data_IF_800060412538
#
_entry.id   IF_800060412538
#
_cell.length_a   1.000
_cell.length_b   1.000
_cell.length_c   1.000
_cell.angle_alpha   90.00
_cell.angle_beta   90.00
_cell.angle_gamma   90.00
#
_symmetry.space_group_name_H-M   'P 1'
#
loop_
_entity.id
_entity.type
_entity.pdbx_description
1 polymer ?
2 non-polymer ?
3 non-polymer ?
4 water ?
#
# COMPACT_ATOMS: atom_id res chain seq x y z
N UNK A 9 4.38 3.38 -20.29
CA UNK A 9 3.57 2.88 -21.43
C UNK A 9 2.12 3.34 -21.33
N UNK A 10 1.40 3.32 -22.44
CA UNK A 10 0.02 3.77 -22.46
C UNK A 10 -1.02 2.65 -22.50
N UNK A 11 -0.69 1.49 -21.96
CA UNK A 11 -1.62 0.36 -21.93
C UNK A 11 -2.92 0.82 -21.28
N UNK A 12 -4.03 0.18 -21.67
CA UNK A 12 -5.33 0.51 -21.09
C UNK A 12 -6.24 -0.71 -21.06
N UNK A 13 -7.30 -0.62 -20.26
CA UNK A 13 -8.27 -1.72 -20.16
C UNK A 13 -9.56 -1.36 -20.87
N UNK A 14 -10.22 -2.39 -21.39
CA UNK A 14 -11.52 -2.23 -22.01
C UNK A 14 -12.38 -3.16 -21.18
N UNK A 15 -13.33 -2.59 -20.46
CA UNK A 15 -14.20 -3.38 -19.61
C UNK A 15 -15.64 -3.31 -20.12
N UNK A 16 -16.17 -4.47 -20.49
CA UNK A 16 -17.54 -4.54 -20.98
C UNK A 16 -18.37 -5.06 -19.81
N UNK A 17 -19.05 -4.13 -19.14
CA UNK A 17 -19.83 -4.47 -17.97
C UNK A 17 -21.03 -5.38 -18.10
N UNK A 18 -21.55 -5.80 -16.95
CA UNK A 18 -22.73 -6.65 -16.93
C UNK A 18 -22.56 -8.08 -16.48
N UNK A 19 -21.42 -8.41 -15.87
CA UNK A 19 -21.18 -9.77 -15.39
C UNK A 19 -20.92 -9.83 -13.90
N UNK A 20 -21.54 -10.79 -13.20
CA UNK A 20 -21.30 -10.89 -11.77
C UNK A 20 -19.97 -11.63 -11.59
N UNK A 21 -19.15 -11.22 -10.62
CA UNK A 21 -17.88 -11.90 -10.40
C UNK A 21 -18.17 -13.16 -9.61
N UNK A 22 -17.72 -14.31 -10.11
CA UNK A 22 -17.97 -15.57 -9.41
C UNK A 22 -16.76 -16.48 -9.48
N UNK A 23 -16.49 -17.19 -8.39
CA UNK A 23 -15.36 -18.09 -8.37
C UNK A 23 -14.29 -17.77 -7.35
N UNK A 24 -13.18 -18.50 -7.45
CA UNK A 24 -12.05 -18.32 -6.55
C UNK A 24 -11.02 -17.33 -7.11
N UNK A 25 -10.29 -16.71 -6.20
CA UNK A 25 -9.23 -15.77 -6.56
C UNK A 25 -8.18 -15.88 -5.45
N UNK A 26 -6.92 -15.99 -5.85
CA UNK A 26 -5.82 -16.10 -4.90
C UNK A 26 -5.22 -14.72 -4.67
N UNK A 27 -5.25 -14.26 -3.43
CA UNK A 27 -4.70 -12.95 -3.08
C UNK A 27 -3.18 -13.00 -3.02
N UNK A 28 -2.55 -11.98 -3.59
CA UNK A 28 -1.09 -11.88 -3.62
C UNK A 28 -0.48 -11.33 -2.34
N UNK A 29 0.85 -11.36 -2.26
CA UNK A 29 1.54 -10.84 -1.10
C UNK A 29 1.39 -9.33 -1.02
N UNK A 30 1.51 -8.77 0.17
CA UNK A 30 1.36 -7.33 0.38
C UNK A 30 2.52 -6.49 -0.17
N UNK A 31 2.21 -5.68 -1.17
CA UNK A 31 3.20 -4.79 -1.77
C UNK A 31 3.89 -3.94 -0.70
N UNK A 32 3.08 -3.35 0.18
CA UNK A 32 3.64 -2.46 1.19
C UNK A 32 4.30 -3.11 2.40
N UNK A 33 4.36 -4.43 2.39
CA UNK A 33 5.06 -5.17 3.44
C UNK A 33 6.39 -5.56 2.78
N UNK A 34 6.30 -6.00 1.52
CA UNK A 34 7.47 -6.41 0.76
C UNK A 34 8.50 -5.28 0.60
N UNK A 35 8.00 -4.07 0.37
CA UNK A 35 8.90 -2.92 0.20
C UNK A 35 9.81 -2.68 1.39
N UNK A 36 9.23 -2.42 2.58
CA UNK A 36 10.11 -2.19 3.74
C UNK A 36 10.97 -3.40 4.10
N UNK A 37 10.44 -4.59 3.90
CA UNK A 37 11.17 -5.82 4.20
C UNK A 37 12.39 -5.95 3.28
N UNK A 38 12.22 -5.58 2.01
CA UNK A 38 13.34 -5.64 1.08
C UNK A 38 14.41 -4.63 1.48
N UNK A 39 13.99 -3.44 1.90
CA UNK A 39 14.95 -2.43 2.30
C UNK A 39 15.68 -2.86 3.57
N UNK A 40 15.04 -3.70 4.37
CA UNK A 40 15.65 -4.19 5.61
C UNK A 40 16.88 -5.05 5.33
N UNK A 41 16.95 -5.67 4.16
CA UNK A 41 18.09 -6.51 3.81
C UNK A 41 19.40 -5.71 3.79
N UNK A 42 19.28 -4.41 3.60
CA UNK A 42 20.46 -3.54 3.57
C UNK A 42 21.17 -3.57 4.93
N UNK A 43 20.42 -3.87 5.98
CA UNK A 43 20.95 -3.92 7.34
C UNK A 43 21.93 -5.06 7.63
N UNK A 44 21.98 -6.06 6.75
CA UNK A 44 22.88 -7.20 6.97
C UNK A 44 23.75 -7.48 5.76
N UNK A 45 24.81 -8.25 5.96
CA UNK A 45 25.69 -8.61 4.86
C UNK A 45 25.36 -10.05 4.46
N UNK A 46 24.51 -10.67 5.27
CA UNK A 46 24.11 -12.05 5.05
C UNK A 46 22.94 -12.20 4.08
N UNK A 47 22.89 -13.32 3.35
CA UNK A 47 21.84 -13.61 2.36
C UNK A 47 20.45 -13.66 2.99
N UNK A 48 19.46 -13.16 2.25
CA UNK A 48 18.08 -13.17 2.73
C UNK A 48 17.15 -13.73 1.66
N UNK A 49 16.05 -14.32 2.11
CA UNK A 49 15.08 -14.89 1.19
C UNK A 49 13.70 -14.38 1.60
N UNK A 50 13.01 -13.77 0.66
CA UNK A 50 11.69 -13.22 0.91
C UNK A 50 10.69 -13.83 -0.06
N UNK A 51 9.70 -14.54 0.45
CA UNK A 51 8.72 -15.16 -0.41
C UNK A 51 7.35 -14.49 -0.32
N UNK A 52 6.48 -14.86 -1.26
CA UNK A 52 5.13 -14.30 -1.38
C UNK A 52 5.22 -12.83 -1.73
N UNK A 53 6.26 -12.47 -2.49
CA UNK A 53 6.46 -11.10 -2.93
C UNK A 53 5.76 -10.96 -4.27
N UNK A 54 4.83 -10.00 -4.40
CA UNK A 54 4.10 -9.80 -5.65
C UNK A 54 4.93 -9.21 -6.77
N UNK A 55 4.68 -9.68 -7.99
CA UNK A 55 5.39 -9.16 -9.14
C UNK A 55 4.59 -7.99 -9.70
N UNK A 56 4.94 -6.80 -9.23
CA UNK A 56 4.30 -5.57 -9.66
C UNK A 56 5.40 -4.50 -9.70
N UNK A 57 5.16 -3.45 -10.46
CA UNK A 57 6.16 -2.39 -10.66
C UNK A 57 6.89 -1.83 -9.43
N UNK A 58 6.19 -1.59 -8.32
CA UNK A 58 6.87 -1.07 -7.15
C UNK A 58 7.93 -2.04 -6.63
N UNK A 59 7.62 -3.32 -6.65
CA UNK A 59 8.58 -4.32 -6.22
C UNK A 59 9.77 -4.32 -7.17
N UNK A 60 9.49 -4.29 -8.47
CA UNK A 60 10.57 -4.30 -9.44
C UNK A 60 11.46 -3.06 -9.33
N UNK A 61 10.86 -1.89 -9.06
CA UNK A 61 11.66 -0.69 -8.91
C UNK A 61 12.52 -0.77 -7.65
N UNK A 62 12.00 -1.41 -6.60
CA UNK A 62 12.75 -1.55 -5.37
C UNK A 62 13.97 -2.45 -5.63
N UNK A 63 13.74 -3.52 -6.38
CA UNK A 63 14.82 -4.46 -6.70
C UNK A 63 15.88 -3.76 -7.55
N UNK A 64 15.44 -2.86 -8.42
CA UNK A 64 16.36 -2.12 -9.28
C UNK A 64 17.24 -1.23 -8.40
N UNK A 65 16.63 -0.58 -7.41
CA UNK A 65 17.38 0.29 -6.50
C UNK A 65 18.40 -0.51 -5.71
N UNK A 66 18.00 -1.67 -5.20
CA UNK A 66 18.92 -2.50 -4.43
C UNK A 66 20.10 -2.92 -5.29
N UNK A 67 19.85 -3.23 -6.56
CA UNK A 67 20.93 -3.63 -7.46
C UNK A 67 21.85 -2.42 -7.69
N UNK A 68 21.26 -1.24 -7.81
CA UNK A 68 22.03 -0.02 -8.01
C UNK A 68 22.90 0.23 -6.79
N UNK A 69 22.40 -0.14 -5.61
CA UNK A 69 23.15 0.04 -4.37
C UNK A 69 24.25 -1.00 -4.19
N UNK A 70 24.30 -1.97 -5.11
CA UNK A 70 25.35 -2.98 -5.03
C UNK A 70 24.92 -4.40 -4.75
N UNK A 71 23.65 -4.61 -4.40
CA UNK A 71 23.17 -5.94 -4.09
C UNK A 71 23.07 -6.85 -5.31
N UNK A 72 23.21 -8.16 -5.04
CA UNK A 72 23.11 -9.19 -6.06
C UNK A 72 21.82 -9.94 -5.74
N UNK A 73 20.89 -10.01 -6.68
CA UNK A 73 19.63 -10.66 -6.40
C UNK A 73 18.92 -11.28 -7.59
N UNK A 74 17.91 -12.10 -7.28
CA UNK A 74 17.09 -12.75 -8.28
C UNK A 74 15.65 -12.74 -7.79
N UNK A 75 14.72 -12.61 -8.73
CA UNK A 75 13.30 -12.59 -8.41
C UNK A 75 12.62 -13.64 -9.27
N UNK A 76 12.29 -14.77 -8.64
CA UNK A 76 11.65 -15.88 -9.35
C UNK A 76 10.56 -16.53 -8.50
N UNK A 77 9.44 -16.88 -9.14
CA UNK A 77 8.32 -17.52 -8.45
C UNK A 77 7.89 -16.75 -7.21
N UNK A 78 7.75 -15.44 -7.36
CA UNK A 78 7.36 -14.56 -6.26
C UNK A 78 8.28 -14.68 -5.05
N UNK A 79 9.56 -14.93 -5.31
CA UNK A 79 10.53 -15.04 -4.25
C UNK A 79 11.78 -14.23 -4.58
N UNK A 80 12.22 -13.45 -3.60
CA UNK A 80 13.41 -12.61 -3.75
C UNK A 80 14.57 -13.27 -3.02
N UNK A 81 15.64 -13.53 -3.75
CA UNK A 81 16.86 -14.13 -3.22
C UNK A 81 17.90 -13.01 -3.28
N UNK A 82 18.34 -12.53 -2.13
CA UNK A 82 19.29 -11.42 -2.14
C UNK A 82 20.56 -11.55 -1.32
N UNK A 83 21.66 -11.12 -1.94
CA UNK A 83 22.97 -11.07 -1.29
C UNK A 83 23.17 -9.56 -1.14
N UNK A 84 22.89 -9.04 0.07
CA UNK A 84 23.03 -7.61 0.39
C UNK A 84 24.43 -7.04 0.39
N UNK A 85 25.11 -7.14 -0.75
CA UNK A 85 26.46 -6.62 -0.89
C UNK A 85 26.39 -5.14 -1.25
N UNK A 86 25.78 -4.34 -0.38
CA UNK A 86 25.64 -2.91 -0.61
C UNK A 86 26.99 -2.21 -0.54
N UNK A 87 27.29 -1.40 -1.56
CA UNK A 87 28.57 -0.70 -1.59
C UNK A 87 28.41 0.78 -1.94
N UNK A 88 27.19 1.28 -1.75
CA UNK A 88 26.89 2.68 -2.05
C UNK A 88 25.76 3.14 -1.15
N UNK A 89 25.67 4.44 -0.89
CA UNK A 89 24.61 4.96 -0.04
C UNK A 89 23.87 6.12 -0.69
N UNK A 90 23.81 6.10 -2.02
CA UNK A 90 23.14 7.15 -2.77
C UNK A 90 21.91 6.62 -3.49
N UNK A 91 20.75 7.13 -3.11
CA UNK A 91 19.49 6.75 -3.74
C UNK A 91 19.14 7.92 -4.66
N UNK A 92 19.36 7.74 -5.96
CA UNK A 92 19.14 8.82 -6.92
C UNK A 92 17.71 9.34 -7.07
N UNK A 93 17.65 10.60 -7.50
CA UNK A 93 16.39 11.33 -7.69
C UNK A 93 15.43 10.64 -8.64
N UNK A 94 15.95 10.04 -9.70
CA UNK A 94 15.12 9.35 -10.69
C UNK A 94 14.28 8.27 -10.04
N UNK A 95 14.92 7.45 -9.21
CA UNK A 95 14.22 6.38 -8.53
C UNK A 95 13.20 6.93 -7.53
N UNK A 96 13.57 8.01 -6.84
CA UNK A 96 12.67 8.65 -5.89
C UNK A 96 11.44 9.24 -6.58
N UNK A 97 11.66 9.84 -7.75
CA UNK A 97 10.56 10.44 -8.51
C UNK A 97 9.63 9.34 -9.03
N UNK A 98 10.19 8.15 -9.25
CA UNK A 98 9.42 7.02 -9.75
C UNK A 98 8.65 6.31 -8.63
N UNK A 99 9.18 6.37 -7.41
CA UNK A 99 8.53 5.74 -6.25
C UNK A 99 9.04 6.41 -4.98
N UNK A 100 8.27 7.36 -4.44
CA UNK A 100 8.69 8.09 -3.25
C UNK A 100 8.99 7.20 -2.05
N UNK A 101 8.42 6.00 -2.02
CA UNK A 101 8.66 5.08 -0.92
C UNK A 101 10.13 4.64 -0.89
N UNK A 102 10.90 5.02 -1.91
CA UNK A 102 12.32 4.67 -1.95
C UNK A 102 13.03 5.37 -0.79
N UNK A 103 12.34 6.30 -0.15
CA UNK A 103 12.87 7.01 0.99
C UNK A 103 13.14 6.03 2.13
N UNK A 104 12.54 4.84 2.04
CA UNK A 104 12.73 3.81 3.04
C UNK A 104 14.17 3.29 3.07
N UNK A 105 14.96 3.68 2.07
CA UNK A 105 16.36 3.28 1.99
C UNK A 105 17.20 4.11 2.95
N UNK A 106 16.66 5.23 3.41
CA UNK A 106 17.36 6.13 4.31
C UNK A 106 17.73 5.50 5.66
N UNK A 107 16.75 4.95 6.35
CA UNK A 107 17.01 4.33 7.64
C UNK A 107 18.08 3.24 7.58
N UNK A 108 17.96 2.27 6.67
CA UNK A 108 18.92 1.17 6.51
C UNK A 108 20.33 1.64 6.14
N UNK A 109 20.42 2.50 5.13
CA UNK A 109 21.72 3.01 4.70
C UNK A 109 22.44 3.74 5.83
N UNK A 110 21.69 4.52 6.61
CA UNK A 110 22.28 5.25 7.72
C UNK A 110 22.77 4.28 8.79
N UNK A 111 22.00 3.22 9.02
CA UNK A 111 22.39 2.24 10.02
C UNK A 111 23.59 1.44 9.61
N UNK A 112 23.80 1.30 8.30
CA UNK A 112 24.92 0.53 7.78
C UNK A 112 26.20 1.32 7.56
N UNK A 113 26.07 2.55 7.08
CA UNK A 113 27.23 3.38 6.79
C UNK A 113 27.38 4.63 7.66
N UNK A 114 26.31 5.03 8.34
CA UNK A 114 26.37 6.23 9.15
C UNK A 114 26.23 7.45 8.26
N UNK A 115 25.99 7.20 6.98
CA UNK A 115 25.81 8.25 6.00
C UNK A 115 24.82 7.82 4.92
N UNK A 116 24.16 8.79 4.30
CA UNK A 116 23.21 8.51 3.24
C UNK A 116 22.88 9.79 2.45
N UNK A 117 22.64 9.61 1.16
CA UNK A 117 22.29 10.71 0.27
C UNK A 117 21.07 10.20 -0.49
N UNK A 118 19.90 10.69 -0.10
CA UNK A 118 18.65 10.24 -0.71
C UNK A 118 17.86 11.39 -1.33
N UNK A 119 17.44 11.22 -2.58
CA UNK A 119 16.68 12.26 -3.24
C UNK A 119 15.41 12.58 -2.47
N UNK A 120 15.07 13.86 -2.40
CA UNK A 120 13.86 14.27 -1.68
C UNK A 120 12.67 14.12 -2.61
N UNK A 121 11.61 13.43 -2.15
CA UNK A 121 10.42 13.24 -2.99
C UNK A 121 9.82 14.58 -3.42
N UNK A 122 9.20 14.60 -4.59
CA UNK A 122 8.53 15.80 -5.06
C UNK A 122 7.08 15.62 -4.68
N UNK A 123 6.18 16.43 -5.25
CA UNK A 123 4.77 16.28 -4.95
C UNK A 123 4.25 14.97 -5.55
N UNK A 124 3.05 14.56 -5.15
CA UNK A 124 2.44 13.33 -5.64
C UNK A 124 0.99 13.66 -6.01
N UNK A 125 0.39 12.89 -6.91
CA UNK A 125 -0.98 13.16 -7.31
C UNK A 125 -1.94 12.96 -6.14
N UNK A 126 -1.52 12.17 -5.16
CA UNK A 126 -2.33 11.88 -3.97
C UNK A 126 -2.26 13.05 -2.97
N UNK A 127 -1.21 13.85 -3.08
CA UNK A 127 -1.02 14.97 -2.19
C UNK A 127 0.43 15.40 -2.11
N UNK A 128 0.69 16.56 -1.50
CA UNK A 128 2.06 17.05 -1.37
C UNK A 128 2.90 15.98 -0.69
N UNK A 129 2.34 15.37 0.36
CA UNK A 129 2.98 14.30 1.10
C UNK A 129 4.42 14.56 1.53
N UNK A 130 4.63 15.57 2.38
CA UNK A 130 5.98 15.88 2.84
C UNK A 130 6.48 14.79 3.79
N UNK A 131 7.79 14.74 4.02
CA UNK A 131 8.36 13.75 4.91
C UNK A 131 9.02 14.40 6.11
N UNK A 132 8.44 15.51 6.57
CA UNK A 132 9.00 16.22 7.71
C UNK A 132 9.20 15.33 8.92
N UNK A 133 8.30 14.38 9.11
CA UNK A 133 8.39 13.46 10.25
C UNK A 133 9.60 12.53 10.13
N UNK A 134 9.92 12.12 8.90
CA UNK A 134 11.08 11.24 8.70
C UNK A 134 12.34 12.03 9.06
N UNK A 135 12.47 13.21 8.47
CA UNK A 135 13.63 14.06 8.71
C UNK A 135 13.72 14.48 10.17
N UNK A 136 12.58 14.76 10.78
CA UNK A 136 12.57 15.17 12.18
C UNK A 136 13.10 14.04 13.06
N UNK A 137 12.72 12.80 12.75
CA UNK A 137 13.20 11.66 13.54
C UNK A 137 14.72 11.54 13.48
N UNK A 138 15.25 11.59 12.27
CA UNK A 138 16.71 11.46 12.11
C UNK A 138 17.49 12.57 12.78
N UNK A 139 16.89 13.77 12.85
CA UNK A 139 17.57 14.88 13.52
C UNK A 139 17.56 14.57 15.01
N UNK A 140 16.44 14.07 15.51
CA UNK A 140 16.30 13.71 16.91
C UNK A 140 17.24 12.56 17.24
N UNK A 141 17.59 11.78 16.22
CA UNK A 141 18.50 10.64 16.40
C UNK A 141 19.96 11.12 16.49
N UNK A 142 20.15 12.42 16.30
CA UNK A 142 21.49 12.99 16.37
C UNK A 142 22.21 13.11 15.04
N UNK A 143 21.50 12.90 13.94
CA UNK A 143 22.13 13.01 12.63
C UNK A 143 22.10 14.43 12.09
N UNK A 144 23.10 14.76 11.29
CA UNK A 144 23.16 16.08 10.67
C UNK A 144 22.39 15.91 9.36
N UNK A 145 21.35 16.73 9.18
CA UNK A 145 20.51 16.65 7.99
C UNK A 145 20.50 17.95 7.21
N UNK A 146 20.84 17.88 5.93
CA UNK A 146 20.88 19.05 5.08
C UNK A 146 20.33 18.75 3.70
N UNK A 147 19.55 19.67 3.15
CA UNK A 147 18.97 19.50 1.82
C UNK A 147 19.73 20.35 0.82
N UNK A 148 20.34 19.69 -0.16
CA UNK A 148 21.12 20.38 -1.19
C UNK A 148 20.97 19.62 -2.50
N UNK A 149 20.88 20.35 -3.61
CA UNK A 149 20.76 19.72 -4.92
C UNK A 149 19.54 18.78 -4.99
N UNK A 150 18.52 19.07 -4.18
CA UNK A 150 17.34 18.24 -4.19
C UNK A 150 17.53 16.90 -3.50
N UNK A 151 18.64 16.75 -2.80
CA UNK A 151 18.95 15.51 -2.08
C UNK A 151 19.03 15.78 -0.59
N UNK A 152 18.70 14.77 0.20
CA UNK A 152 18.80 14.93 1.65
C UNK A 152 20.11 14.25 2.03
N UNK A 153 21.03 15.04 2.57
CA UNK A 153 22.33 14.55 3.00
C UNK A 153 22.25 14.29 4.50
N UNK A 154 22.43 13.03 4.88
CA UNK A 154 22.37 12.66 6.28
C UNK A 154 23.70 12.07 6.73
N UNK A 155 24.25 12.63 7.81
CA UNK A 155 25.51 12.16 8.35
C UNK A 155 25.36 11.94 9.84
N UNK A 156 25.82 10.79 10.31
CA UNK A 156 25.73 10.44 11.72
C UNK A 156 27.11 10.28 12.32
N UNK A 157 27.42 11.08 13.33
CA UNK A 157 28.73 11.01 13.98
C UNK A 157 28.86 9.73 14.80
N UNK A 158 27.78 9.35 15.47
CA UNK A 158 27.77 8.13 16.28
C UNK A 158 26.34 7.73 16.65
N UNK A 159 26.11 6.43 16.73
CA UNK A 159 24.79 5.91 17.07
C UNK A 159 24.55 6.06 18.58
N UNK A 160 23.35 6.48 18.93
CA UNK A 160 22.99 6.65 20.32
C UNK A 160 21.52 6.30 20.49
N UNK A 161 21.10 6.05 21.74
CA UNK A 161 19.71 5.71 22.00
C UNK A 161 18.86 6.88 21.54
N UNK A 162 17.61 6.59 21.17
CA UNK A 162 16.71 7.63 20.71
C UNK A 162 15.34 7.49 21.35
N UNK A 163 14.73 8.63 21.68
CA UNK A 163 13.39 8.65 22.24
C UNK A 163 12.66 9.68 21.39
N UNK A 164 11.80 9.20 20.50
CA UNK A 164 11.08 10.09 19.60
C UNK A 164 9.58 9.81 19.52
N UNK A 165 8.79 10.89 19.48
CA UNK A 165 7.35 10.77 19.37
C UNK A 165 6.91 11.46 18.08
N UNK A 166 6.22 10.72 17.22
CA UNK A 166 5.73 11.29 15.96
C UNK A 166 4.60 12.28 16.22
N UNK A 167 4.61 13.40 15.51
CA UNK A 167 3.58 14.43 15.67
C UNK A 167 2.26 13.94 15.07
N UNK A 168 2.37 12.96 14.19
CA UNK A 168 1.22 12.38 13.50
C UNK A 168 1.58 10.95 13.14
N UNK A 169 0.58 10.10 12.95
CA UNK A 169 0.83 8.69 12.62
C UNK A 169 1.23 8.55 11.15
N UNK A 170 2.44 8.06 10.92
CA UNK A 170 2.94 7.86 9.57
C UNK A 170 3.47 6.45 9.39
N UNK A 171 2.97 5.77 8.36
CA UNK A 171 3.37 4.41 8.08
C UNK A 171 4.85 4.28 7.74
N UNK A 172 5.29 4.88 6.64
CA UNK A 172 6.70 4.76 6.28
C UNK A 172 7.62 5.51 7.23
N UNK A 173 7.07 6.49 7.94
CA UNK A 173 7.88 7.23 8.89
C UNK A 173 8.25 6.28 10.02
N UNK A 174 7.25 5.51 10.46
CA UNK A 174 7.47 4.53 11.52
C UNK A 174 8.47 3.46 11.03
N UNK A 175 8.29 3.01 9.80
CA UNK A 175 9.16 1.99 9.24
C UNK A 175 10.60 2.47 9.10
N UNK A 176 10.78 3.70 8.62
CA UNK A 176 12.12 4.24 8.45
C UNK A 176 12.83 4.30 9.81
N UNK A 177 12.09 4.72 10.84
CA UNK A 177 12.65 4.82 12.18
C UNK A 177 13.04 3.44 12.71
N UNK A 178 12.14 2.48 12.55
CA UNK A 178 12.40 1.11 13.02
C UNK A 178 13.62 0.52 12.31
N UNK A 179 13.72 0.75 11.01
CA UNK A 179 14.83 0.23 10.22
C UNK A 179 16.16 0.74 10.77
N UNK A 180 16.21 2.02 11.11
CA UNK A 180 17.44 2.59 11.64
C UNK A 180 17.73 2.09 13.06
N UNK A 181 16.72 2.17 13.93
CA UNK A 181 16.90 1.76 15.33
C UNK A 181 17.30 0.30 15.48
N UNK A 182 16.92 -0.52 14.52
CA UNK A 182 17.27 -1.95 14.56
C UNK A 182 18.79 -2.13 14.47
N UNK A 183 19.49 -1.09 14.01
CA UNK A 183 20.93 -1.14 13.87
C UNK A 183 21.68 -0.48 15.03
N UNK A 184 20.92 0.12 15.96
CA UNK A 184 21.52 0.81 17.11
C UNK A 184 21.58 -0.10 18.33
N UNK A 185 22.80 -0.44 18.78
CA UNK A 185 23.02 -1.30 19.95
C UNK A 185 22.66 -0.70 21.30
N UNK A 186 21.50 -0.05 21.36
CA UNK A 186 21.00 0.54 22.59
C UNK A 186 19.48 0.48 22.62
N UNK A 187 18.90 0.79 23.78
CA UNK A 187 17.45 0.74 23.92
C UNK A 187 16.82 2.08 23.56
N UNK A 188 15.99 2.07 22.52
CA UNK A 188 15.32 3.28 22.06
C UNK A 188 13.80 3.15 22.17
N UNK A 189 13.10 4.28 22.05
CA UNK A 189 11.65 4.30 22.15
C UNK A 189 10.97 5.19 21.11
N UNK A 190 9.93 4.66 20.48
CA UNK A 190 9.15 5.40 19.51
C UNK A 190 7.73 5.49 20.05
N UNK A 191 7.15 6.68 19.98
CA UNK A 191 5.79 6.88 20.44
C UNK A 191 4.90 7.34 19.29
N UNK A 192 3.62 6.99 19.36
CA UNK A 192 2.63 7.34 18.35
C UNK A 192 2.98 6.77 16.97
N UNK A 193 3.34 5.48 16.95
CA UNK A 193 3.71 4.81 15.70
C UNK A 193 2.48 4.27 14.98
N UNK A 194 2.68 3.87 13.73
CA UNK A 194 1.62 3.28 12.91
C UNK A 194 1.55 1.79 13.29
N UNK A 195 0.34 1.23 13.26
CA UNK A 195 0.13 -0.17 13.61
C UNK A 195 -0.30 -1.04 12.43
N UNK A 196 -0.22 -0.48 11.23
CA UNK A 196 -0.59 -1.21 10.01
C UNK A 196 0.04 -2.59 9.98
N UNK A 197 -0.68 -3.60 9.45
CA UNK A 197 -0.16 -4.97 9.36
C UNK A 197 1.21 -5.07 8.72
N UNK A 198 1.46 -4.21 7.73
CA UNK A 198 2.74 -4.20 7.02
C UNK A 198 3.87 -3.78 7.96
N UNK A 199 3.57 -2.86 8.87
CA UNK A 199 4.57 -2.41 9.83
C UNK A 199 4.88 -3.57 10.77
N UNK A 200 3.84 -4.30 11.18
CA UNK A 200 4.02 -5.43 12.07
C UNK A 200 4.83 -6.54 11.40
N UNK A 201 4.63 -6.71 10.09
CA UNK A 201 5.35 -7.73 9.31
C UNK A 201 6.83 -7.34 9.26
N UNK A 202 7.11 -6.05 9.05
CA UNK A 202 8.49 -5.57 9.01
C UNK A 202 9.12 -5.84 10.37
N UNK A 203 8.36 -5.60 11.43
CA UNK A 203 8.86 -5.82 12.78
C UNK A 203 9.29 -7.26 13.00
N UNK A 204 8.49 -8.22 12.55
CA UNK A 204 8.90 -9.62 12.72
C UNK A 204 10.24 -9.84 12.02
N UNK A 205 10.38 -9.31 10.81
CA UNK A 205 11.64 -9.46 10.07
C UNK A 205 12.83 -8.86 10.83
N UNK A 206 12.65 -7.67 11.39
CA UNK A 206 13.74 -7.05 12.14
C UNK A 206 14.13 -7.90 13.34
N UNK A 207 13.14 -8.55 13.96
CA UNK A 207 13.43 -9.41 15.09
C UNK A 207 14.15 -10.67 14.62
N UNK A 208 13.74 -11.19 13.47
CA UNK A 208 14.39 -12.38 12.91
C UNK A 208 15.86 -12.06 12.66
N UNK A 209 16.15 -10.81 12.32
CA UNK A 209 17.52 -10.38 12.04
C UNK A 209 18.34 -10.23 13.31
N UNK A 210 17.66 -10.16 14.45
CA UNK A 210 18.38 -10.04 15.71
C UNK A 210 17.98 -8.90 16.62
N UNK A 211 17.18 -7.97 16.10
CA UNK A 211 16.75 -6.83 16.91
C UNK A 211 15.61 -7.24 17.84
N UNK A 212 15.43 -6.47 18.91
CA UNK A 212 14.35 -6.73 19.85
C UNK A 212 13.36 -5.59 19.65
N UNK A 213 12.09 -5.94 19.50
CA UNK A 213 11.05 -4.93 19.31
C UNK A 213 9.80 -5.31 20.09
N UNK A 214 9.38 -4.41 20.96
CA UNK A 214 8.18 -4.63 21.75
C UNK A 214 7.17 -3.55 21.42
N UNK A 215 5.95 -3.97 21.09
CA UNK A 215 4.88 -3.03 20.76
C UNK A 215 3.80 -3.06 21.84
N UNK A 216 3.53 -1.89 22.43
CA UNK A 216 2.50 -1.76 23.45
C UNK A 216 1.76 -0.47 23.12
N UNK A 217 0.47 -0.58 22.80
CA UNK A 217 -0.29 0.60 22.43
C UNK A 217 0.37 1.10 21.14
N UNK A 218 0.69 2.38 21.08
CA UNK A 218 1.36 2.89 19.89
C UNK A 218 2.81 3.26 20.18
N UNK A 219 3.40 2.54 21.14
CA UNK A 219 4.79 2.74 21.51
C UNK A 219 5.59 1.52 21.05
N UNK A 220 6.82 1.76 20.61
CA UNK A 220 7.69 0.68 20.18
C UNK A 220 9.00 0.81 20.91
N UNK A 221 9.39 -0.25 21.61
CA UNK A 221 10.65 -0.27 22.34
C UNK A 221 11.60 -1.09 21.50
N UNK A 222 12.74 -0.49 21.16
CA UNK A 222 13.70 -1.17 20.31
C UNK A 222 15.09 -1.30 20.92
N UNK A 223 15.71 -2.44 20.67
CA UNK A 223 17.06 -2.74 21.10
C UNK A 223 17.72 -3.29 19.84
N UNK A 224 18.55 -2.47 19.20
CA UNK A 224 19.20 -2.88 17.97
C UNK A 224 20.50 -3.65 18.12
N UNK A 225 21.13 -3.92 16.99
CA UNK A 225 22.39 -4.67 16.97
C UNK A 225 23.25 -4.26 15.78
N UNK A 226 24.56 -4.31 15.96
CA UNK A 226 25.48 -3.95 14.89
C UNK A 226 25.88 -5.16 14.06
N UNK A 227 25.38 -6.34 14.44
CA UNK A 227 25.67 -7.57 13.70
C UNK A 227 24.37 -8.29 13.37
N UNK A 228 23.53 -7.65 12.57
CA UNK A 228 22.25 -8.22 12.16
C UNK A 228 22.44 -9.40 11.20
N UNK A 229 21.62 -10.42 11.38
CA UNK A 229 21.69 -11.64 10.57
C UNK A 229 20.78 -11.62 9.34
N UNK A 230 20.98 -12.59 8.46
CA UNK A 230 20.15 -12.71 7.28
C UNK A 230 18.86 -13.38 7.71
N UNK A 231 17.84 -13.37 6.87
CA UNK A 231 16.56 -13.97 7.23
C UNK A 231 15.80 -14.59 6.07
N UNK A 232 14.80 -15.40 6.42
CA UNK A 232 13.91 -16.04 5.47
C UNK A 232 12.53 -15.63 5.96
N UNK A 233 11.69 -15.12 5.06
CA UNK A 233 10.37 -14.65 5.48
C UNK A 233 9.33 -14.70 4.36
N UNK A 234 8.08 -14.97 4.74
CA UNK A 234 6.96 -14.99 3.81
C UNK A 234 6.09 -13.80 4.20
N UNK A 235 5.98 -12.82 3.32
CA UNK A 235 5.20 -11.63 3.61
C UNK A 235 3.71 -11.89 3.73
N UNK A 236 3.03 -11.08 4.54
CA UNK A 236 1.60 -11.22 4.73
C UNK A 236 0.86 -10.96 3.43
N UNK A 237 -0.40 -11.43 3.33
CA UNK A 237 -1.21 -11.23 2.12
C UNK A 237 -1.53 -9.74 2.00
N UNK A 238 -1.90 -9.31 0.80
CA UNK A 238 -2.24 -7.91 0.57
C UNK A 238 -3.71 -7.64 0.92
N UNK A 239 -3.95 -6.96 2.03
CA UNK A 239 -5.31 -6.67 2.48
C UNK A 239 -6.05 -5.68 1.58
N UNK A 240 -5.33 -4.84 0.84
CA UNK A 240 -6.00 -3.89 -0.03
C UNK A 240 -6.53 -4.63 -1.26
N UNK A 241 -5.75 -5.57 -1.78
CA UNK A 241 -6.23 -6.33 -2.93
C UNK A 241 -7.43 -7.15 -2.49
N UNK A 242 -7.33 -7.76 -1.31
CA UNK A 242 -8.42 -8.58 -0.78
C UNK A 242 -9.69 -7.74 -0.65
N UNK A 243 -9.58 -6.55 -0.06
CA UNK A 243 -10.74 -5.69 0.10
C UNK A 243 -11.34 -5.27 -1.24
N UNK A 244 -10.47 -5.07 -2.22
CA UNK A 244 -10.91 -4.66 -3.54
C UNK A 244 -11.78 -5.72 -4.20
N UNK A 245 -11.38 -6.99 -4.10
CA UNK A 245 -12.17 -8.05 -4.69
C UNK A 245 -13.47 -8.25 -3.90
N UNK A 246 -13.43 -8.02 -2.59
CA UNK A 246 -14.62 -8.15 -1.77
C UNK A 246 -15.65 -7.15 -2.27
N UNK A 247 -15.20 -5.92 -2.52
CA UNK A 247 -16.09 -4.88 -3.01
C UNK A 247 -16.62 -5.31 -4.37
N UNK A 248 -15.75 -5.88 -5.20
CA UNK A 248 -16.15 -6.33 -6.51
C UNK A 248 -17.29 -7.32 -6.46
N UNK A 249 -17.21 -8.28 -5.54
CA UNK A 249 -18.26 -9.29 -5.40
C UNK A 249 -19.60 -8.68 -5.04
N UNK A 250 -19.60 -7.79 -4.04
CA UNK A 250 -20.83 -7.15 -3.60
C UNK A 250 -21.42 -6.23 -4.67
N UNK A 251 -20.56 -5.42 -5.29
CA UNK A 251 -20.99 -4.50 -6.33
C UNK A 251 -21.63 -5.19 -7.54
N UNK A 252 -21.02 -6.29 -7.99
CA UNK A 252 -21.53 -7.02 -9.15
C UNK A 252 -22.55 -8.08 -8.77
N UNK A 253 -22.89 -8.15 -7.48
CA UNK A 253 -23.85 -9.13 -6.99
C UNK A 253 -23.44 -10.55 -7.39
N UNK A 254 -22.16 -10.86 -7.20
CA UNK A 254 -21.66 -12.17 -7.52
C UNK A 254 -21.37 -12.95 -6.25
N UNK A 255 -20.44 -13.89 -6.35
CA UNK A 255 -20.05 -14.71 -5.20
C UNK A 255 -18.63 -15.18 -5.44
N UNK A 256 -17.70 -14.70 -4.62
CA UNK A 256 -16.31 -15.10 -4.79
C UNK A 256 -15.74 -15.69 -3.52
N UNK A 257 -14.69 -16.49 -3.69
CA UNK A 257 -14.01 -17.11 -2.56
C UNK A 257 -12.57 -16.65 -2.59
N UNK A 258 -12.18 -15.79 -1.65
CA UNK A 258 -10.81 -15.31 -1.60
C UNK A 258 -9.93 -16.32 -0.89
N UNK A 259 -8.83 -16.69 -1.53
CA UNK A 259 -7.88 -17.63 -0.95
C UNK A 259 -6.61 -16.89 -0.53
N UNK A 260 -6.03 -17.30 0.59
CA UNK A 260 -4.80 -16.72 1.08
C UNK A 260 -4.90 -15.29 1.59
N UNK A 261 -6.07 -14.92 2.09
CA UNK A 261 -6.27 -13.59 2.65
C UNK A 261 -6.31 -13.76 4.16
N UNK A 262 -6.32 -12.66 4.90
CA UNK A 262 -6.36 -12.70 6.35
C UNK A 262 -7.51 -11.86 6.87
N UNK A 263 -8.51 -12.51 7.43
CA UNK A 263 -9.66 -11.79 7.95
C UNK A 263 -9.25 -10.82 9.06
N UNK A 264 -8.20 -11.17 9.82
CA UNK A 264 -7.77 -10.32 10.92
C UNK A 264 -7.09 -9.01 10.52
N UNK A 265 -6.94 -8.79 9.21
CA UNK A 265 -6.34 -7.55 8.72
C UNK A 265 -7.43 -6.76 7.98
N UNK A 266 -8.67 -7.22 8.08
CA UNK A 266 -9.78 -6.61 7.37
C UNK A 266 -11.01 -6.22 8.20
N UNK A 267 -10.87 -6.13 9.51
CA UNK A 267 -12.02 -5.81 10.35
C UNK A 267 -12.87 -4.60 9.91
N UNK A 268 -12.24 -3.44 9.75
CA UNK A 268 -12.97 -2.24 9.36
C UNK A 268 -13.62 -2.36 7.99
N UNK A 269 -12.94 -3.03 7.06
CA UNK A 269 -13.47 -3.21 5.72
C UNK A 269 -14.71 -4.12 5.73
N UNK A 270 -14.61 -5.26 6.41
CA UNK A 270 -15.75 -6.19 6.49
C UNK A 270 -16.93 -5.51 7.16
N UNK A 271 -16.65 -4.72 8.20
CA UNK A 271 -17.70 -4.02 8.94
C UNK A 271 -18.53 -3.12 8.02
N UNK A 272 -17.86 -2.27 7.24
CA UNK A 272 -18.55 -1.38 6.32
C UNK A 272 -19.23 -2.14 5.20
N UNK A 273 -18.59 -3.19 4.71
CA UNK A 273 -19.16 -3.98 3.63
C UNK A 273 -20.51 -4.57 4.04
N UNK A 274 -20.60 -5.06 5.28
CA UNK A 274 -21.84 -5.63 5.77
C UNK A 274 -22.91 -4.57 5.95
N UNK A 275 -22.51 -3.38 6.39
CA UNK A 275 -23.47 -2.29 6.59
C UNK A 275 -24.09 -1.90 5.25
N UNK A 276 -23.32 -2.06 4.18
CA UNK A 276 -23.79 -1.70 2.84
C UNK A 276 -24.71 -2.76 2.25
N UNK A 277 -24.60 -3.99 2.75
CA UNK A 277 -25.45 -5.06 2.25
C UNK A 277 -24.71 -6.31 1.84
N UNK A 278 -23.39 -6.29 1.93
CA UNK A 278 -22.61 -7.46 1.56
C UNK A 278 -22.50 -8.43 2.72
N UNK A 279 -21.93 -9.60 2.47
CA UNK A 279 -21.72 -10.59 3.51
C UNK A 279 -20.38 -11.27 3.30
N UNK A 280 -19.74 -11.63 4.41
CA UNK A 280 -18.44 -12.29 4.36
C UNK A 280 -18.47 -13.49 5.30
N UNK A 281 -18.32 -14.68 4.73
CA UNK A 281 -18.34 -15.91 5.51
C UNK A 281 -16.97 -16.58 5.44
N UNK A 282 -16.39 -16.85 6.61
CA UNK A 282 -15.10 -17.48 6.67
C UNK A 282 -15.25 -19.01 6.59
N UNK A 283 -14.46 -19.62 5.72
CA UNK A 283 -14.45 -21.07 5.53
C UNK A 283 -12.99 -21.43 5.69
N UNK A 284 -12.64 -21.92 6.88
CA UNK A 284 -11.25 -22.23 7.18
C UNK A 284 -10.53 -20.89 7.06
N UNK A 285 -9.62 -20.76 6.11
CA UNK A 285 -8.91 -19.51 5.92
C UNK A 285 -9.53 -18.69 4.80
N UNK A 286 -10.35 -19.34 3.98
CA UNK A 286 -10.98 -18.67 2.85
C UNK A 286 -12.12 -17.75 3.24
N UNK A 287 -12.37 -16.75 2.40
CA UNK A 287 -13.45 -15.80 2.65
C UNK A 287 -14.44 -15.79 1.50
N UNK A 288 -15.67 -16.23 1.76
CA UNK A 288 -16.70 -16.25 0.73
C UNK A 288 -17.45 -14.92 0.84
N UNK A 289 -17.52 -14.19 -0.26
CA UNK A 289 -18.15 -12.89 -0.26
C UNK A 289 -19.24 -12.75 -1.31
N UNK A 290 -20.36 -12.17 -0.91
CA UNK A 290 -21.49 -11.99 -1.82
C UNK A 290 -22.40 -10.89 -1.29
N UNK A 291 -23.42 -10.54 -2.06
CA UNK A 291 -24.36 -9.50 -1.64
C UNK A 291 -25.54 -10.18 -0.96
N UNK A 292 -25.83 -9.79 0.28
CA UNK A 292 -26.93 -10.38 1.02
C UNK A 292 -28.21 -9.54 0.98
N UNK A 293 -28.04 -8.22 1.02
CA UNK A 293 -29.18 -7.30 0.99
C UNK A 293 -28.97 -6.25 -0.11
N UNK A 294 -30.05 -5.57 -0.51
CA UNK A 294 -29.96 -4.54 -1.53
C UNK A 294 -28.98 -3.48 -1.01
N UNK A 295 -28.20 -2.88 -1.91
CA UNK A 295 -27.21 -1.88 -1.53
C UNK A 295 -27.80 -0.62 -0.90
N UNK A 296 -27.19 -0.18 0.20
CA UNK A 296 -27.65 1.02 0.90
C UNK A 296 -26.49 1.90 1.33
N UNK A 297 -26.77 3.20 1.39
CA UNK A 297 -25.78 4.19 1.78
C UNK A 297 -25.20 3.94 3.17
N UNK A 298 -24.00 4.46 3.40
CA UNK A 298 -23.32 4.30 4.68
C UNK A 298 -22.23 5.34 4.76
N UNK A 299 -22.00 5.90 5.95
CA UNK A 299 -20.96 6.89 6.13
C UNK A 299 -19.63 6.21 6.40
N UNK A 300 -18.56 6.78 5.85
CA UNK A 300 -17.22 6.22 6.01
C UNK A 300 -16.19 7.30 6.25
N UNK A 301 -15.31 7.06 7.22
CA UNK A 301 -14.23 7.98 7.52
C UNK A 301 -12.95 7.17 7.51
N UNK A 302 -11.95 7.62 6.75
CA UNK A 302 -10.70 6.89 6.71
C UNK A 302 -9.91 7.19 7.99
N UNK A 303 -9.14 6.21 8.44
CA UNK A 303 -8.34 6.34 9.66
C UNK A 303 -7.14 5.42 9.53
N UNK A 304 -6.14 5.64 10.38
CA UNK A 304 -4.97 4.78 10.37
C UNK A 304 -5.46 3.42 10.87
N UNK A 305 -4.72 2.36 10.54
CA UNK A 305 -5.10 1.02 10.95
C UNK A 305 -5.15 1.00 12.48
N UNK A 306 -6.08 0.23 13.08
CA UNK A 306 -7.10 -0.66 12.51
C UNK A 306 -8.39 -0.04 11.95
N UNK A 307 -8.37 1.27 11.70
CA UNK A 307 -9.53 1.94 11.14
C UNK A 307 -9.66 1.65 9.65
N UNK A 308 -10.62 2.30 8.99
CA UNK A 308 -10.86 2.12 7.55
C UNK A 308 -9.71 2.70 6.72
N UNK A 309 -9.08 1.87 5.88
CA UNK A 309 -7.95 2.30 5.03
C UNK A 309 -8.26 3.32 3.95
N UNK A 310 -7.40 4.33 3.82
CA UNK A 310 -7.59 5.31 2.76
C UNK A 310 -7.44 4.56 1.44
N UNK A 311 -6.62 3.52 1.44
CA UNK A 311 -6.40 2.72 0.24
C UNK A 311 -7.64 1.93 -0.22
N UNK A 312 -8.70 1.95 0.58
CA UNK A 312 -9.95 1.27 0.23
C UNK A 312 -11.09 2.26 -0.02
N UNK A 313 -10.82 3.54 0.24
CA UNK A 313 -11.82 4.59 0.08
C UNK A 313 -12.47 4.70 -1.31
N UNK A 314 -11.66 4.80 -2.35
CA UNK A 314 -12.19 4.91 -3.71
C UNK A 314 -13.05 3.70 -4.09
N UNK A 315 -12.58 2.51 -3.74
CA UNK A 315 -13.32 1.29 -4.06
C UNK A 315 -14.72 1.31 -3.44
N UNK A 316 -14.81 1.73 -2.18
CA UNK A 316 -16.13 1.79 -1.55
C UNK A 316 -16.97 2.92 -2.14
N UNK A 317 -16.31 3.97 -2.63
CA UNK A 317 -17.06 5.07 -3.24
C UNK A 317 -17.75 4.55 -4.51
N UNK A 318 -17.07 3.67 -5.24
CA UNK A 318 -17.64 3.11 -6.46
C UNK A 318 -18.83 2.22 -6.10
N UNK A 319 -18.69 1.46 -5.02
CA UNK A 319 -19.77 0.58 -4.55
C UNK A 319 -20.97 1.43 -4.14
N UNK A 320 -20.69 2.50 -3.40
CA UNK A 320 -21.75 3.38 -2.92
C UNK A 320 -22.39 4.25 -4.00
N UNK A 321 -21.72 4.40 -5.14
CA UNK A 321 -22.26 5.22 -6.21
C UNK A 321 -23.57 4.65 -6.75
N UNK A 322 -23.80 3.36 -6.54
CA UNK A 322 -25.03 2.73 -6.98
C UNK A 322 -25.86 2.16 -5.84
N UNK A 323 -25.65 2.69 -4.63
CA UNK A 323 -26.39 2.25 -3.46
C UNK A 323 -27.55 3.20 -3.21
N UNK A 324 -28.55 2.76 -2.46
CA UNK A 324 -29.69 3.61 -2.18
C UNK A 324 -29.39 4.61 -1.08
N UNK A 325 -29.49 5.90 -1.40
CA UNK A 325 -29.25 6.91 -0.40
C UNK A 325 -27.99 7.73 -0.60
N UNK A 326 -27.78 8.67 0.31
CA UNK A 326 -26.64 9.56 0.27
C UNK A 326 -25.59 9.13 1.30
N UNK A 327 -24.38 8.83 0.83
CA UNK A 327 -23.30 8.41 1.70
C UNK A 327 -22.28 9.54 1.86
N UNK A 328 -21.68 9.62 3.05
CA UNK A 328 -20.67 10.63 3.33
C UNK A 328 -19.34 9.89 3.49
N UNK A 329 -18.36 10.27 2.68
CA UNK A 329 -17.04 9.64 2.73
C UNK A 329 -16.01 10.72 3.05
N UNK A 330 -15.48 10.68 4.26
CA UNK A 330 -14.51 11.67 4.69
C UNK A 330 -13.10 11.11 4.78
N UNK A 331 -12.14 11.88 4.26
CA UNK A 331 -10.75 11.47 4.30
C UNK A 331 -10.01 12.19 5.43
N UNK A 332 -9.42 11.40 6.33
CA UNK A 332 -8.65 11.96 7.44
C UNK A 332 -7.17 11.69 7.21
N UNK A 333 -6.85 10.91 6.17
CA UNK A 333 -5.47 10.55 5.87
C UNK A 333 -4.90 11.34 4.70
N UNK A 334 -5.48 11.15 3.52
CA UNK A 334 -5.06 11.88 2.31
C UNK A 334 -6.27 12.72 1.90
N UNK A 335 -6.45 13.86 2.55
CA UNK A 335 -7.61 14.72 2.29
C UNK A 335 -7.82 15.19 0.85
N UNK A 336 -6.80 15.05 0.03
CA UNK A 336 -6.88 15.50 -1.36
C UNK A 336 -7.25 14.36 -2.31
N UNK A 337 -7.16 13.13 -1.81
CA UNK A 337 -7.41 11.93 -2.61
C UNK A 337 -8.86 11.69 -3.10
N UNK A 338 -9.30 12.46 -4.08
CA UNK A 338 -10.66 12.31 -4.61
C UNK A 338 -10.74 12.42 -6.15
N UNK A 339 -9.60 12.36 -6.82
CA UNK A 339 -9.61 12.46 -8.29
C UNK A 339 -10.63 11.49 -8.89
N UNK A 340 -10.66 10.28 -8.35
CA UNK A 340 -11.57 9.25 -8.84
C UNK A 340 -13.05 9.64 -8.74
N UNK A 341 -13.40 10.53 -7.82
CA UNK A 341 -14.80 10.94 -7.69
C UNK A 341 -15.34 11.54 -8.97
N UNK A 342 -14.57 12.41 -9.61
CA UNK A 342 -15.03 13.03 -10.84
C UNK A 342 -14.98 12.05 -12.01
N UNK A 343 -14.04 11.11 -11.98
CA UNK A 343 -13.99 10.12 -13.05
C UNK A 343 -15.26 9.27 -12.92
N UNK A 344 -15.67 8.97 -11.69
CA UNK A 344 -16.88 8.19 -11.48
C UNK A 344 -18.08 9.00 -11.97
N UNK A 345 -18.03 10.32 -11.79
CA UNK A 345 -19.11 11.17 -12.26
C UNK A 345 -19.21 11.09 -13.78
N UNK A 346 -18.09 10.82 -14.45
CA UNK A 346 -18.10 10.70 -15.90
C UNK A 346 -18.89 9.45 -16.30
N UNK A 347 -19.10 8.54 -15.35
CA UNK A 347 -19.85 7.32 -15.61
C UNK A 347 -21.32 7.47 -15.22
N UNK A 348 -21.71 8.69 -14.86
CA UNK A 348 -23.09 8.94 -14.48
C UNK A 348 -23.36 8.94 -12.99
N UNK A 349 -22.31 8.91 -12.19
CA UNK A 349 -22.49 8.94 -10.74
C UNK A 349 -22.93 10.34 -10.35
N UNK A 350 -23.32 10.51 -9.10
CA UNK A 350 -23.74 11.82 -8.62
C UNK A 350 -22.96 12.07 -7.32
N UNK A 351 -21.68 12.38 -7.48
CA UNK A 351 -20.81 12.62 -6.35
C UNK A 351 -20.37 14.07 -6.26
N UNK A 352 -20.42 14.62 -5.06
CA UNK A 352 -19.99 15.99 -4.82
C UNK A 352 -18.82 15.95 -3.87
N UNK A 353 -17.95 16.95 -3.95
CA UNK A 353 -16.78 17.02 -3.08
C UNK A 353 -16.71 18.41 -2.46
N UNK A 354 -16.62 18.44 -1.13
CA UNK A 354 -16.54 19.69 -0.39
C UNK A 354 -15.42 19.53 0.62
N UNK A 355 -14.25 20.07 0.31
CA UNK A 355 -13.13 19.95 1.22
C UNK A 355 -12.67 18.50 1.32
N UNK A 356 -12.49 18.01 2.54
CA UNK A 356 -12.05 16.64 2.75
C UNK A 356 -13.18 15.62 2.79
N UNK A 357 -14.38 16.03 2.41
CA UNK A 357 -15.54 15.15 2.43
C UNK A 357 -16.27 15.05 1.10
N UNK A 358 -16.58 13.82 0.70
CA UNK A 358 -17.30 13.58 -0.53
C UNK A 358 -18.68 13.05 -0.14
N UNK A 359 -19.69 13.42 -0.92
CA UNK A 359 -21.05 12.96 -0.68
C UNK A 359 -21.47 12.20 -1.92
N UNK A 360 -21.94 10.99 -1.72
CA UNK A 360 -22.38 10.14 -2.81
C UNK A 360 -23.88 9.91 -2.79
N UNK A 361 -24.57 10.45 -3.79
CA UNK A 361 -26.01 10.25 -3.89
C UNK A 361 -26.15 9.11 -4.87
N UNK A 362 -26.49 7.92 -4.36
CA UNK A 362 -26.62 6.75 -5.20
C UNK A 362 -27.50 6.89 -6.42
N UNK A 363 -27.06 6.34 -7.55
CA UNK A 363 -27.86 6.37 -8.78
C UNK A 363 -28.26 4.94 -9.11
N UNK A 364 -29.27 4.80 -9.97
CA UNK A 364 -29.75 3.47 -10.34
C UNK A 364 -28.76 2.70 -11.21
N UNK A 365 -28.02 3.38 -12.07
CA UNK A 365 -27.07 2.70 -12.93
C UNK A 365 -25.98 3.62 -13.45
N UNK A 366 -24.87 3.03 -13.88
CA UNK A 366 -23.77 3.79 -14.41
C UNK A 366 -23.67 3.55 -15.91
N UNK A 367 -23.05 4.48 -16.62
CA UNK A 367 -22.91 4.40 -18.07
C UNK A 367 -21.45 4.43 -18.46
N UNK A 368 -20.98 3.35 -19.06
CA UNK A 368 -19.58 3.23 -19.46
C UNK A 368 -19.02 4.33 -20.34
N UNK A 369 -17.79 4.74 -20.04
CA UNK A 369 -17.11 5.76 -20.82
C UNK A 369 -15.62 5.69 -20.52
N UNK A 370 -14.85 6.60 -21.09
CA UNK A 370 -13.40 6.62 -20.87
C UNK A 370 -13.06 7.32 -19.57
N UNK A 371 -12.25 6.67 -18.74
CA UNK A 371 -11.80 7.26 -17.48
C UNK A 371 -10.29 7.08 -17.36
N UNK A 372 -9.64 7.97 -16.62
CA UNK A 372 -8.19 7.90 -16.46
C UNK A 372 -7.71 7.50 -15.07
N UNK A 373 -6.81 6.52 -15.04
CA UNK A 373 -6.21 6.06 -13.79
C UNK A 373 -5.14 7.08 -13.40
N UNK A 374 -4.98 7.32 -12.11
CA UNK A 374 -3.97 8.27 -11.63
C UNK A 374 -3.43 7.88 -10.24
N UNK A 375 -3.99 6.83 -9.65
CA UNK A 375 -3.62 6.40 -8.31
C UNK A 375 -3.40 4.88 -8.29
N UNK A 376 -2.18 4.43 -7.99
CA UNK A 376 -1.87 2.99 -8.00
C UNK A 376 -2.83 2.12 -7.21
N UNK A 377 -3.51 2.68 -6.21
CA UNK A 377 -4.47 1.88 -5.45
C UNK A 377 -5.91 2.36 -5.66
N UNK A 378 -6.14 3.66 -5.52
CA UNK A 378 -7.49 4.21 -5.67
C UNK A 378 -8.12 4.00 -7.05
N UNK A 379 -7.32 3.98 -8.10
CA UNK A 379 -7.86 3.81 -9.44
C UNK A 379 -8.51 2.45 -9.70
N UNK A 380 -8.37 1.52 -8.76
CA UNK A 380 -9.00 0.22 -8.91
C UNK A 380 -10.51 0.49 -8.89
N UNK A 381 -10.90 1.60 -8.29
CA UNK A 381 -12.31 1.99 -8.21
C UNK A 381 -12.91 2.15 -9.60
N UNK A 382 -12.09 2.57 -10.55
CA UNK A 382 -12.56 2.77 -11.92
C UNK A 382 -12.82 1.44 -12.61
N UNK A 383 -11.98 0.46 -12.32
CA UNK A 383 -12.12 -0.88 -12.90
C UNK A 383 -13.40 -1.48 -12.32
N UNK A 384 -13.58 -1.33 -11.01
CA UNK A 384 -14.77 -1.84 -10.33
C UNK A 384 -16.05 -1.25 -10.93
N UNK A 385 -16.08 0.07 -11.09
CA UNK A 385 -17.24 0.73 -11.67
C UNK A 385 -17.49 0.22 -13.09
N UNK A 386 -16.41 0.02 -13.83
CA UNK A 386 -16.53 -0.47 -15.19
C UNK A 386 -17.20 -1.83 -15.27
N UNK A 387 -17.12 -2.59 -14.19
CA UNK A 387 -17.73 -3.92 -14.15
C UNK A 387 -19.25 -3.87 -14.17
N UNK A 388 -19.82 -2.77 -13.68
CA UNK A 388 -21.28 -2.64 -13.63
C UNK A 388 -21.85 -1.55 -14.53
N UNK A 389 -21.01 -0.67 -15.04
CA UNK A 389 -21.49 0.40 -15.91
C UNK A 389 -22.03 -0.15 -17.22
N UNK A 390 -23.13 0.44 -17.68
CA UNK A 390 -23.79 0.04 -18.91
C UNK A 390 -22.87 0.27 -20.11
N UNK A 391 -22.76 -0.73 -20.98
CA UNK A 391 -21.93 -0.59 -22.16
C UNK A 391 -20.47 -0.94 -21.90
N UNK A 392 -19.56 -0.07 -22.31
CA UNK A 392 -18.15 -0.35 -22.07
C UNK A 392 -17.37 0.83 -21.47
N UNK A 393 -16.47 0.48 -20.57
CA UNK A 393 -15.64 1.45 -19.86
C UNK A 393 -14.18 1.26 -20.24
N UNK A 394 -13.53 2.34 -20.64
CA UNK A 394 -12.12 2.28 -21.01
C UNK A 394 -11.31 2.92 -19.90
N UNK A 395 -10.43 2.15 -19.27
CA UNK A 395 -9.60 2.66 -18.20
C UNK A 395 -8.21 2.92 -18.75
N UNK A 396 -7.87 4.20 -18.89
CA UNK A 396 -6.57 4.59 -19.43
C UNK A 396 -5.47 4.60 -18.39
N UNK A 397 -4.22 4.53 -18.88
CA UNK A 397 -3.03 4.55 -18.05
C UNK A 397 -3.00 3.53 -16.91
N UNK A 398 -3.24 2.27 -17.25
CA UNK A 398 -3.25 1.21 -16.25
C UNK A 398 -1.86 0.98 -15.64
N UNK A 399 -0.87 1.70 -16.15
CA UNK A 399 0.49 1.62 -15.63
C UNK A 399 0.40 1.81 -14.11
N UNK A 400 -0.50 2.69 -13.68
CA UNK A 400 -0.69 2.97 -12.25
C UNK A 400 -1.15 1.71 -11.54
N UNK A 401 -2.10 1.01 -12.13
CA UNK A 401 -2.62 -0.23 -11.54
C UNK A 401 -1.55 -1.33 -11.53
N UNK A 402 -0.64 -1.28 -12.50
CA UNK A 402 0.42 -2.29 -12.56
C UNK A 402 1.41 -2.09 -11.41
N UNK A 403 1.42 -0.89 -10.85
CA UNK A 403 2.29 -0.59 -9.71
C UNK A 403 1.68 -1.16 -8.44
N UNK A 404 0.35 -1.10 -8.35
CA UNK A 404 -0.31 -1.54 -7.13
C UNK A 404 -0.99 -2.89 -7.04
N UNK A 405 -1.19 -3.58 -8.15
CA UNK A 405 -1.85 -4.88 -8.11
C UNK A 405 -1.14 -5.87 -9.02
N UNK A 406 -1.09 -7.12 -8.60
CA UNK A 406 -0.44 -8.16 -9.39
C UNK A 406 -1.49 -8.89 -10.22
N UNK A 407 -1.32 -8.86 -11.54
CA UNK A 407 -2.22 -9.53 -12.47
C UNK A 407 -3.70 -9.23 -12.20
N UNK A 408 -4.02 -7.95 -12.03
CA UNK A 408 -5.40 -7.54 -11.75
C UNK A 408 -6.40 -7.99 -12.81
N UNK A 409 -6.15 -7.63 -14.06
CA UNK A 409 -7.08 -8.01 -15.14
C UNK A 409 -7.20 -9.52 -15.28
N UNK A 410 -6.12 -10.25 -15.06
CA UNK A 410 -6.14 -11.70 -15.16
C UNK A 410 -7.02 -12.33 -14.07
N UNK A 411 -6.89 -11.82 -12.85
CA UNK A 411 -7.70 -12.34 -11.75
C UNK A 411 -9.17 -12.03 -11.98
N UNK A 412 -9.46 -10.84 -12.49
CA UNK A 412 -10.84 -10.46 -12.77
C UNK A 412 -11.42 -11.32 -13.88
N UNK A 413 -10.63 -11.56 -14.92
CA UNK A 413 -11.07 -12.38 -16.05
C UNK A 413 -11.43 -13.77 -15.55
N UNK A 414 -10.62 -14.30 -14.64
CA UNK A 414 -10.84 -15.62 -14.07
C UNK A 414 -12.15 -15.68 -13.29
N UNK A 415 -12.59 -14.51 -12.81
CA UNK A 415 -13.84 -14.42 -12.05
C UNK A 415 -15.03 -14.12 -12.95
N UNK A 416 -14.81 -14.09 -14.26
CA UNK A 416 -15.90 -13.83 -15.17
C UNK A 416 -16.04 -12.42 -15.72
N UNK A 417 -15.13 -11.53 -15.36
CA UNK A 417 -15.20 -10.17 -15.87
C UNK A 417 -14.81 -10.16 -17.34
N UNK A 418 -15.58 -9.44 -18.15
CA UNK A 418 -15.28 -9.34 -19.57
C UNK A 418 -14.34 -8.16 -19.75
N UNK A 419 -13.09 -8.39 -19.34
CA UNK A 419 -12.06 -7.37 -19.41
C UNK A 419 -10.91 -7.80 -20.30
N UNK A 420 -10.27 -6.83 -20.94
CA UNK A 420 -9.13 -7.11 -21.77
C UNK A 420 -8.16 -5.95 -21.72
N UNK A 421 -6.88 -6.26 -21.90
CA UNK A 421 -5.85 -5.25 -21.87
C UNK A 421 -5.29 -4.99 -23.26
N UNK A 422 -5.16 -3.72 -23.61
CA UNK A 422 -4.62 -3.33 -24.90
C UNK A 422 -3.24 -2.76 -24.64
N UNK A 423 -2.21 -3.47 -25.10
CA UNK A 423 -0.84 -3.02 -24.93
C UNK A 423 -0.59 -1.87 -25.89
N UNK A 424 -0.05 -0.76 -25.36
CA UNK A 424 0.21 0.41 -26.18
C UNK A 424 1.44 1.17 -25.68
X LIG B 1 4.99 7.76 -6.05
X LIG B 1 5.87 9.02 -5.56
X LIG B 1 6.03 6.61 -6.37
X LIG B 1 4.08 7.27 -4.93
X LIG B 1 4.22 8.12 -7.34
X LIG C 1 2.62 13.07 6.57
X LIG C 1 3.23 14.27 6.83
X LIG C 1 4.57 14.29 7.11
X LIG C 1 5.31 13.13 7.14
X LIG C 1 4.68 11.88 6.88
X LIG C 1 3.34 11.88 6.60
X LIG C 1 2.60 15.32 6.80
X LIG C 1 6.50 13.18 7.40
X LIG C 1 1.17 13.04 6.27
X LIG C 1 0.94 12.77 4.76
X LIG C 1 0.94 13.95 3.96
X LIG C 1 -0.38 11.97 4.73
X LIG C 1 -0.51 11.39 6.17
X LIG C 1 0.54 11.95 6.97
X LIG C 1 -1.47 12.88 4.48
X LIG C 1 -0.27 9.87 6.11
X LIG C 1 1.00 9.69 5.46
X LIG C 1 1.71 8.28 5.75
X LIG C 1 3.15 8.53 5.99
X LIG C 1 1.09 7.54 7.03
X LIG C 1 1.46 7.36 4.45
X LIG C 1 2.82 6.82 3.75
X LIG C 1 3.72 6.18 4.74
X LIG C 1 3.59 8.02 3.03
X LIG C 1 1.92 4.51 3.19
X LIG C 1 1.59 3.53 2.04
X LIG C 1 0.45 4.14 1.20
X LIG C 1 -0.78 4.30 2.11
X LIG C 1 -0.41 5.23 3.28
X LIG C 1 -1.60 5.40 4.25
X LIG C 1 3.75 2.43 1.54
X LIG C 1 4.94 2.25 0.64
X LIG C 1 2.80 3.35 1.21
X LIG C 1 2.38 5.76 2.61
X LIG C 1 0.09 3.27 0.11
X LIG C 1 -1.86 4.86 1.36
X LIG C 1 0.73 4.70 4.04
X LIG C 1 -2.04 4.12 4.73
X LIG C 1 3.63 1.76 2.55
X LIG C 1 1.23 3.12 -2.07
X LIG C 1 2.15 3.68 -2.66
X LIG C 1 1.01 1.82 -2.29
X LIG C 1 0.37 3.85 -1.12
X LIG C 1 -0.21 5.01 -1.51
#
# INVERSE_FOLDING_TARGET
MKNTTLYTYRDYFVIRGGKPLTGKVKISGAKNAALPIMFATILTEEPCTITNVPDLLDVRNTLLLLRELGAELEFLNNTVFINPSINSFITNQEIIRRMRASVLSLGPLLGRFGRAVVGLPGGCSIGARPIDQHLKFFKEAGADVEVREGYVYVNLKEKRRVHFKFDLVTVTGTENALLYLASVPEESILENIALEPEVMDLIEVLKKMGAHVKVEGRSAYVKGSENLKGFTHSVIPDRIEAGTFMVGAVLTDGEILLENARINHLRAVVEKLKLIGGEVVEENGNLRVFRKESLRACDIETQVYPGFPTDMQAQFMALLSVAKGKSRIKENIFEHRFHHAQELNRLGANITVRGNTAYVEGVERLYGSEVYSTDLRASASLVLAGLVAQGETVVRDVYHLDRGYEKLEEKLKKLGADIERVSEL
PO4 P O1 O2 O3 O4
EPU N1U C2U N3U C4U C5U C6U O2U O4U C1D C2D O2D C3D C4D O4D O3D C5D O5D PA O1A O2A O3A PB O1B O2B C1 C2 C3 C4 C5 C6 C7 C8 N2 O1 O3 O4 O5 O6 O7 C1E O1E O2E C2E C3E
#
